data_IF_869833504610
#
_entry.id   IF_869833504610
#
_cell.length_a   1.000
_cell.length_b   1.000
_cell.length_c   1.000
_cell.angle_alpha   90.00
_cell.angle_beta   90.00
_cell.angle_gamma   90.00
#
_symmetry.space_group_name_H-M   'P 1'
#
loop_
_entity.id
_entity.type
_entity.pdbx_description
1 polymer ?
#
# COMPACT_ATOMS: atom_id res chain seq x y z
N UNK A 1 -12.04 -13.23 3.58
CA UNK A 1 -11.26 -12.24 3.27
C UNK A 1 -9.71 -12.43 2.54
N UNK A 2 -9.33 -11.90 1.62
CA UNK A 2 -8.26 -12.54 1.46
C UNK A 2 -7.19 -11.53 1.57
N UNK A 3 -5.82 -12.72 2.01
CA UNK A 3 -4.39 -11.74 2.68
C UNK A 3 -3.26 -11.96 1.79
N UNK A 4 -2.81 -11.02 1.41
CA UNK A 4 -1.78 -11.53 0.27
C UNK A 4 -0.32 -10.90 1.40
N UNK A 5 0.51 -12.03 1.84
CA UNK A 5 1.69 -11.57 2.06
C UNK A 5 2.99 -11.35 1.20
N UNK A 6 3.57 -10.67 1.40
CA UNK A 6 4.96 -10.03 0.29
C UNK A 6 5.92 -9.26 1.11
N UNK A 7 7.43 -9.74 0.85
CA UNK A 7 8.37 -8.78 0.77
C UNK A 7 8.30 -7.25 -0.28
N UNK A 8 8.40 -6.07 0.29
CA UNK A 8 8.52 -5.09 -0.73
C UNK A 8 10.10 -4.75 -1.06
N UNK A 9 9.80 -5.06 -2.53
CA UNK A 9 11.17 -5.13 -3.44
C UNK A 9 11.68 -4.18 -3.65
N UNK A 10 11.04 -2.77 -3.30
CA UNK A 10 11.68 -1.48 -3.61
C UNK A 10 13.09 -1.32 -2.62
N UNK A 11 13.96 -0.82 -3.29
CA UNK A 11 15.10 -0.78 -2.00
C UNK A 11 15.02 0.66 -1.36
N UNK A 12 14.21 1.81 -1.96
CA UNK A 12 13.73 2.75 -1.09
C UNK A 12 12.15 2.71 -0.46
N UNK A 13 11.61 1.49 -0.39
CA UNK A 13 10.66 1.42 0.49
C UNK A 13 9.40 2.34 -0.63
N UNK A 14 8.33 2.26 -0.28
CA UNK A 14 7.02 2.70 -0.64
C UNK A 14 6.72 4.30 -0.63
N UNK A 15 7.33 5.32 -1.32
CA UNK A 15 7.39 6.61 -1.77
C UNK A 15 6.16 6.97 -2.51
N UNK A 16 6.39 8.33 -2.69
CA UNK A 16 5.18 9.16 -3.63
C UNK A 16 5.09 8.42 -4.80
N UNK A 17 6.33 7.72 -5.91
CA UNK A 17 6.04 7.10 -6.97
C UNK A 17 5.24 5.80 -7.00
N UNK A 18 5.89 4.93 -6.56
CA UNK A 18 5.35 3.83 -6.22
C UNK A 18 4.11 3.41 -5.33
N UNK A 19 4.07 4.56 -4.63
CA UNK A 19 2.69 4.27 -4.02
C UNK A 19 1.51 5.28 -4.72
N UNK A 20 1.91 6.02 -5.58
CA UNK A 20 0.90 6.70 -6.32
C UNK A 20 0.35 5.50 -7.57
N UNK A 21 1.33 4.68 -8.05
CA UNK A 21 1.31 3.47 -8.98
C UNK A 21 0.21 2.53 -8.08
N UNK A 22 0.62 2.19 -7.42
CA UNK A 22 -0.18 0.91 -6.63
C UNK A 22 -1.53 1.15 -5.91
N UNK A 23 -1.88 2.56 -5.70
CA UNK A 23 -3.58 3.48 -5.13
C UNK A 23 -4.33 3.19 -6.81
N UNK A 24 -3.45 3.19 -8.23
CA UNK A 24 -4.17 3.39 -9.31
C UNK A 24 -4.41 2.20 -9.18
N UNK A 25 -3.87 1.37 -9.16
CA UNK A 25 -4.16 -0.45 -9.64
C UNK A 25 -5.30 -0.41 -8.60
N UNK A 26 -5.22 0.06 -7.05
CA UNK A 26 -6.06 -0.63 -6.13
C UNK A 26 -7.30 -0.05 -6.33
N UNK A 27 -7.41 1.34 -7.21
CA UNK A 27 -8.73 2.31 -7.52
C UNK A 27 -9.59 1.38 -8.20
N UNK A 28 -9.12 0.30 -9.48
CA UNK A 28 -9.66 -0.09 -10.71
C UNK A 28 -11.08 -0.92 -9.47
N UNK A 29 -10.65 -1.49 -8.09
CA UNK A 29 -11.45 -2.68 -7.51
C UNK A 29 -12.10 -1.82 -6.83
N UNK A 30 -13.87 -2.40 -6.40
CA UNK A 30 -14.41 -2.05 -6.11
C UNK A 30 -14.32 -2.81 -4.56
N UNK A 31 -13.88 -3.75 -3.88
CA UNK A 31 -13.28 -3.83 -2.98
C UNK A 31 -12.49 -3.05 -1.95
N UNK A 32 -12.82 -3.14 -0.69
CA UNK A 32 -11.96 -2.56 0.46
C UNK A 32 -10.53 -3.24 0.38
N UNK A 33 -9.10 -2.33 0.40
CA UNK A 33 -8.10 -2.83 -0.11
C UNK A 33 -6.98 -2.45 0.80
N UNK A 34 -6.68 -2.92 2.10
CA UNK A 34 -5.97 -2.71 3.02
C UNK A 34 -4.21 -2.64 2.86
N UNK A 35 -3.54 -2.00 2.96
CA UNK A 35 -2.17 -2.14 2.63
C UNK A 35 -1.65 -2.04 4.50
N UNK A 36 -0.87 -3.05 5.22
CA UNK A 36 -0.20 -3.86 5.93
C UNK A 36 1.05 -3.99 6.23
N UNK A 37 2.19 -2.62 7.01
CA UNK A 37 3.28 -2.82 7.13
C UNK A 37 3.53 -3.02 8.26
N UNK A 38 4.21 -4.38 8.50
CA UNK A 38 4.42 -5.12 9.87
C UNK A 38 5.64 -4.63 10.33
N UNK A 39 6.77 -3.88 9.57
CA UNK A 39 7.52 -3.23 10.34
C UNK A 39 7.30 -2.20 11.29
N UNK A 40 6.25 -1.35 10.90
CA UNK A 40 5.88 -0.50 11.86
C UNK A 40 4.36 -0.50 12.18
N UNK A 41 3.83 -1.76 12.25
CA UNK A 41 2.70 -2.10 12.31
C UNK A 41 1.58 -1.30 12.20
N UNK A 42 1.73 -0.48 11.26
CA UNK A 42 0.58 0.48 10.54
C UNK A 42 -0.50 -0.14 9.28
N UNK A 43 -1.23 0.10 9.17
CA UNK A 43 -2.16 0.39 8.20
C UNK A 43 -2.82 1.67 7.48
N UNK A 44 -2.94 1.60 5.78
CA UNK A 44 -3.52 1.84 5.32
C UNK A 44 -4.16 1.56 4.24
N UNK A 45 -5.66 2.65 3.78
CA UNK A 45 -6.03 2.53 2.64
C UNK A 45 -5.01 2.24 1.43
N UNK A 46 -5.06 1.05 0.26
CA UNK A 46 -4.44 1.13 -0.68
C UNK A 46 -5.00 1.91 -1.39
N UNK A 47 -6.29 2.17 -2.07
CA UNK A 47 -6.76 3.40 -2.58
C UNK A 47 -6.42 4.94 -2.20
N UNK A 48 -5.54 5.49 -1.44
CA UNK A 48 -5.27 7.25 -0.99
C UNK A 48 -3.42 6.56 -0.76
N UNK A 49 -2.90 7.24 -2.33
CA UNK A 49 -1.56 7.48 -2.29
C UNK A 49 -0.54 8.24 -0.72
N UNK A 50 -1.25 9.16 -0.39
CA UNK A 50 -1.08 9.94 0.90
C UNK A 50 -0.75 8.71 1.97
N UNK A 51 -2.02 7.77 2.50
CA UNK A 51 -1.91 6.73 3.36
C UNK A 51 -1.13 6.07 3.03
N UNK A 52 -0.50 5.76 1.66
CA UNK A 52 0.12 4.70 1.52
C UNK A 52 1.63 4.82 1.92
N UNK A 53 1.95 6.37 1.38
CA UNK A 53 3.69 7.04 2.28
C UNK A 53 3.50 7.24 3.65
N UNK A 54 2.49 7.44 4.11
CA UNK A 54 2.53 6.92 5.45
C UNK A 54 2.98 6.51 6.26
N UNK A 55 2.82 5.04 5.68
CA UNK A 55 3.60 3.78 6.45
C UNK A 55 4.80 3.39 5.67
N UNK A 56 5.59 4.24 5.12
CA UNK A 56 7.26 4.07 5.08
C UNK A 56 8.08 4.35 5.89
#
# INVERSE_FOLDING_TARGET
MLTIQFLCPLPNGLHARPAWELKEQCSQWQSEITFFNHRQNAKADAKSSLALIGTG
#
